data_IF_567821720720
#
_entry.id   IF_567821720720
#
_cell.length_a   1.000
_cell.length_b   1.000
_cell.length_c   1.000
_cell.angle_alpha   90.00
_cell.angle_beta   90.00
_cell.angle_gamma   90.00
#
_symmetry.space_group_name_H-M   'P 1'
#
loop_
_entity.id
_entity.type
_entity.pdbx_description
1 polymer ?
#
# COMPACT_ATOMS: atom_id res chain seq x y z
N UNK A 1 8.25 20.59 11.74
CA UNK A 1 7.46 20.62 10.73
C UNK A 1 7.24 18.96 10.45
N UNK A 2 6.28 18.44 10.30
CA UNK A 2 6.16 17.10 9.19
C UNK A 2 6.55 17.63 7.71
N UNK A 3 7.45 17.21 7.36
CA UNK A 3 8.27 17.60 6.01
C UNK A 3 8.43 16.63 5.05
N UNK A 4 8.62 15.52 5.52
CA UNK A 4 8.49 14.05 4.53
C UNK A 4 7.29 12.97 4.88
N UNK A 5 6.87 12.50 3.46
CA UNK A 5 6.07 11.39 3.90
C UNK A 5 6.28 10.28 3.10
N UNK A 6 6.23 9.28 3.81
CA UNK A 6 6.62 7.66 3.72
C UNK A 6 5.18 7.01 3.15
N UNK A 7 5.35 6.77 1.76
CA UNK A 7 3.87 6.11 1.08
C UNK A 7 4.33 4.59 1.01
N UNK A 8 3.47 3.79 1.23
CA UNK A 8 3.76 2.26 0.80
C UNK A 8 1.65 1.66 -0.30
N UNK A 9 1.96 1.25 -1.28
CA UNK A 9 1.15 1.23 -2.19
C UNK A 9 0.79 -0.74 -2.32
N UNK A 10 -0.44 -1.06 -1.66
CA UNK A 10 0.37 -3.15 -2.50
C UNK A 10 -1.30 -3.31 -3.50
N UNK A 11 -0.63 -3.79 -4.43
CA UNK A 11 -1.23 -3.76 -5.79
C UNK A 11 -1.52 -5.17 -6.57
N UNK A 12 -2.18 -5.37 -7.52
CA UNK A 12 -2.46 -6.60 -7.97
C UNK A 12 -1.79 -6.04 -10.04
N UNK A 13 -0.78 -5.76 -9.32
CA UNK A 13 -0.27 -5.47 -10.96
C UNK A 13 0.79 -4.71 -11.19
N UNK A 14 1.87 -4.41 -11.87
CA UNK A 14 3.11 -3.23 -11.89
C UNK A 14 2.92 -2.13 -12.60
N UNK A 15 1.33 -1.59 -13.08
CA UNK A 15 1.17 -0.25 -14.08
C UNK A 15 0.12 0.09 -13.63
N UNK A 16 -0.03 1.29 -14.09
CA UNK A 16 -0.79 2.22 -13.62
C UNK A 16 -2.60 1.99 -13.75
N UNK A 17 -3.03 1.23 -14.30
CA UNK A 17 -4.57 0.88 -13.87
C UNK A 17 -4.75 -0.27 -13.28
N UNK A 18 -3.75 -0.97 -12.37
CA UNK A 18 -3.88 -2.05 -11.68
C UNK A 18 -4.94 -1.81 -10.39
N UNK A 19 -5.07 -2.63 -9.93
CA UNK A 19 -5.81 -2.85 -8.94
C UNK A 19 -5.11 -2.64 -7.43
N UNK A 20 -5.31 -1.72 -6.64
CA UNK A 20 -5.08 -1.23 -5.60
C UNK A 20 -5.72 -2.19 -4.16
N UNK A 21 -4.48 -2.68 -3.49
CA UNK A 21 -5.06 -3.99 -2.46
C UNK A 21 -5.44 -2.68 -1.11
N UNK A 22 -3.94 -1.99 -0.97
CA UNK A 22 -3.90 -1.79 0.46
C UNK A 22 -3.34 0.00 -0.17
N UNK A 23 -3.31 0.87 1.02
CA UNK A 23 -2.31 2.25 1.06
C UNK A 23 -1.83 2.04 2.46
N UNK A 24 -0.51 2.38 2.54
CA UNK A 24 0.10 2.90 4.20
C UNK A 24 0.78 3.93 3.59
N UNK A 25 0.28 4.96 4.69
CA UNK A 25 1.06 6.58 4.77
C UNK A 25 1.84 6.77 6.25
N UNK A 26 2.70 6.89 6.87
CA UNK A 26 3.24 8.38 7.26
C UNK A 26 3.55 9.74 6.98
N UNK A 27 2.99 10.52 7.58
CA UNK A 27 3.85 11.41 7.57
C UNK A 27 4.52 12.00 8.56
N UNK A 28 6.06 12.09 8.56
CA UNK A 28 7.17 12.55 9.09
C UNK A 28 7.67 14.06 9.85
N UNK A 29 8.29 14.37 10.63
CA UNK A 29 9.13 15.12 10.27
C UNK A 29 10.97 14.62 10.67
N UNK A 30 11.84 14.34 9.80
CA UNK A 30 12.90 13.89 9.09
C UNK A 30 14.33 14.01 10.17
N UNK A 31 13.92 15.00 10.87
CA UNK A 31 15.01 15.65 12.04
C UNK A 31 14.69 14.82 13.04
N UNK A 32 13.31 14.13 13.08
CA UNK A 32 13.21 13.37 14.82
C UNK A 32 13.09 11.44 14.30
N UNK A 33 13.81 11.10 15.74
CA UNK A 33 13.44 9.63 15.35
C UNK A 33 12.18 9.33 15.98
N UNK A 34 11.68 8.47 15.84
CA UNK A 34 10.15 7.80 16.13
C UNK A 34 10.48 6.17 16.88
N UNK A 35 9.45 6.26 17.93
CA UNK A 35 9.12 4.66 17.54
C UNK A 35 8.35 4.32 16.68
N UNK A 36 8.56 2.86 17.32
CA UNK A 36 7.27 2.22 16.03
C UNK A 36 6.30 2.64 16.30
N UNK A 37 5.57 2.64 17.17
CA UNK A 37 4.37 2.61 18.05
C UNK A 37 3.82 4.47 17.58
N UNK A 38 4.76 5.28 17.84
CA UNK A 38 4.42 6.59 17.45
C UNK A 38 4.12 6.49 15.66
N UNK A 39 4.49 5.89 15.06
CA UNK A 39 4.42 5.55 13.76
C UNK A 39 3.69 4.95 12.90
N UNK A 40 2.87 3.93 13.78
CA UNK A 40 1.49 3.29 13.88
C UNK A 40 0.52 4.28 14.38
N UNK A 41 0.78 4.63 15.20
CA UNK A 41 -0.80 5.49 16.09
C UNK A 41 -0.88 6.92 15.10
N UNK A 42 0.00 7.42 14.60
CA UNK A 42 0.17 8.33 14.08
C UNK A 42 0.07 8.55 12.31
N UNK A 43 0.06 7.05 11.77
CA UNK A 43 -0.18 6.91 10.29
C UNK A 43 -1.20 5.98 10.06
N UNK A 44 -1.67 6.14 8.89
CA UNK A 44 -2.84 5.66 8.09
C UNK A 44 -2.48 4.72 7.14
N UNK A 45 -3.83 3.59 7.58
CA UNK A 45 -3.68 2.66 6.48
C UNK A 45 -5.19 2.65 6.13
N UNK A 46 -5.37 2.10 4.88
CA UNK A 46 -6.36 2.07 4.37
C UNK A 46 -6.93 0.86 3.11
N UNK A 47 -7.94 -0.31 3.38
CA UNK A 47 -8.10 -1.15 2.50
C UNK A 47 -9.23 -0.65 1.54
N UNK A 48 -8.83 -1.00 0.29
CA UNK A 48 -9.58 -0.61 -0.70
C UNK A 48 -10.26 -1.64 -1.52
N UNK A 49 -11.90 -1.66 -1.83
CA UNK A 49 -12.73 -2.60 -2.51
C UNK A 49 -12.59 -2.75 -3.62
N UNK A 50 -11.64 -4.00 -3.91
CA UNK A 50 -11.51 -4.69 -5.16
C UNK A 50 -12.89 -4.89 -6.23
N UNK A 51 -13.41 -5.17 -6.04
CA UNK A 51 -14.99 -5.70 -6.52
C UNK A 51 -15.25 -3.95 -7.36
N UNK A 52 -15.36 -2.96 -6.23
CA UNK A 52 -15.87 -1.64 -7.02
C UNK A 52 -14.15 -0.92 -7.87
N UNK A 53 -13.67 -1.38 -7.46
CA UNK A 53 -12.41 -1.03 -9.05
C UNK A 53 -12.36 -1.78 -10.01
N UNK A 54 -12.71 -2.87 -10.18
CA UNK A 54 -12.93 -3.42 -11.13
C UNK A 54 -13.63 -3.00 -11.97
N UNK A 55 -15.00 -2.84 -11.65
CA UNK A 55 -16.44 -2.65 -12.17
C UNK A 55 -16.07 -1.04 -12.32
N UNK A 56 -14.86 -0.90 -12.28
CA UNK A 56 -14.69 0.80 -12.83
C UNK A 56 -13.25 0.50 -13.99
N UNK A 57 -13.43 -0.38 -14.01
CA UNK A 57 -12.08 -0.71 -15.26
C UNK A 57 -10.59 -1.18 -14.88
N UNK A 58 -10.58 -1.09 -13.43
CA UNK A 58 -9.01 -1.74 -13.01
C UNK A 58 -9.03 -2.68 -12.97
N UNK A 59 -7.86 -3.47 -13.29
CA UNK A 59 -7.13 -4.60 -13.93
C UNK A 59 -6.46 -5.12 -12.61
N UNK A 60 -6.82 -6.68 -12.42
CA UNK A 60 -5.78 -8.02 -12.04
C UNK A 60 -5.11 -7.99 -13.07
N UNK A 61 -3.70 -8.77 -12.83
CA UNK A 61 -2.83 -9.40 -13.78
C UNK A 61 -2.60 -9.98 -12.92
N UNK A 62 -2.20 -11.63 -13.60
CA UNK A 62 -2.49 -12.71 -13.34
C UNK A 62 -1.09 -13.30 -12.74
N UNK A 63 0.20 -12.69 -13.49
CA UNK A 63 1.62 -12.88 -12.95
C UNK A 63 1.95 -12.53 -11.33
N UNK A 64 1.30 -11.22 -10.88
CA UNK A 64 1.33 -10.71 -9.89
C UNK A 64 0.24 -11.65 -9.00
N UNK A 65 -0.77 -11.92 -9.48
CA UNK A 65 -0.92 -13.16 -8.34
C UNK A 65 -0.56 -14.07 -8.49
N UNK A 66 0.14 -14.75 -9.35
CA UNK A 66 0.86 -16.15 -9.20
C UNK A 66 2.15 -15.61 -8.07
N UNK A 67 2.74 -14.22 -8.20
CA UNK A 67 3.83 -13.74 -7.65
C UNK A 67 3.61 -13.96 -6.22
N UNK A 68 2.06 -13.38 -6.14
CA UNK A 68 1.96 -13.12 -4.49
C UNK A 68 1.66 -14.72 -4.11
N UNK A 69 1.14 -15.14 -4.91
CA UNK A 69 1.07 -17.01 -3.95
C UNK A 69 2.28 -17.44 -3.82
N UNK A 70 3.26 -17.23 -4.31
CA UNK A 70 4.66 -17.69 -3.79
C UNK A 70 4.90 -17.20 -2.47
N UNK A 71 4.24 -15.81 -2.25
CA UNK A 71 4.65 -15.32 -0.56
C UNK A 71 4.35 -15.94 0.26
N UNK A 72 5.70 -16.62 0.95
CA UNK A 72 4.34 -17.50 2.15
C UNK A 72 6.23 -18.47 2.59
N UNK A 73 7.17 -18.67 1.85
CA UNK A 73 8.24 -19.28 2.18
C UNK A 73 8.60 -17.82 3.10
N UNK A 74 8.17 -17.77 4.32
CA UNK A 74 9.37 -16.28 5.75
C UNK A 74 9.53 -17.55 6.35
#
# INVERSE_FOLDING_TARGET
MKDTVILDIETLGSVNNCVILSVGMVAVDSTKDYTFKELIDNGYYAKLNVKSQVDAGRKIYKDTLEWWNQQGEA
#
